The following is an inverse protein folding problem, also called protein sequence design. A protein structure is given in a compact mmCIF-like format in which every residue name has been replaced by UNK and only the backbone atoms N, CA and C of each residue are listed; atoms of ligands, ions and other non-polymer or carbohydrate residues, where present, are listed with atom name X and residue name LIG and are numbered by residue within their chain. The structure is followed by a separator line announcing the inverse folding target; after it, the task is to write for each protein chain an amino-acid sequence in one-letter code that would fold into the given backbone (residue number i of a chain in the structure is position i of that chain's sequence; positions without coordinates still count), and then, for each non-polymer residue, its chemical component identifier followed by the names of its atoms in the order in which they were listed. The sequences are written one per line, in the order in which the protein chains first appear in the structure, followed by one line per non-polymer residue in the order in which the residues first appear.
data_IF_898390747028
#
_entry.id   IF_898390747028
#
_cell.length_a   1.000
_cell.length_b   1.000
_cell.length_c   1.000
_cell.angle_alpha   90.00
_cell.angle_beta   90.00
_cell.angle_gamma   90.00
#
_symmetry.space_group_name_H-M   'P 1'
#
loop_
_entity.id
_entity.type
_entity.pdbx_description
1 polymer ?
#
# COMPACT_ATOMS: atom_id res chain seq x y z
N UNK A 1 5.02 -19.35 10.90
CA UNK A 1 6.45 -20.03 9.76
C UNK A 1 5.99 -19.55 8.81
N UNK A 2 4.60 -18.84 8.35
CA UNK A 2 4.52 -18.71 6.77
C UNK A 2 5.03 -17.33 6.60
N UNK A 3 4.48 -16.18 7.32
CA UNK A 3 4.80 -15.13 6.92
C UNK A 3 6.30 -14.46 6.33
N UNK A 4 7.10 -15.06 7.33
CA UNK A 4 8.83 -14.73 7.00
C UNK A 4 9.74 -15.15 5.40
N UNK A 5 8.91 -16.74 5.21
CA UNK A 5 8.88 -16.95 3.77
C UNK A 5 8.23 -16.11 2.92
N UNK A 6 7.23 -16.18 2.79
CA UNK A 6 6.54 -14.90 1.72
C UNK A 6 6.70 -13.45 1.89
N UNK A 7 7.32 -12.91 2.95
CA UNK A 7 8.19 -11.87 3.10
C UNK A 7 9.32 -11.98 2.53
N UNK A 8 9.91 -12.52 2.25
CA UNK A 8 11.39 -12.60 1.42
C UNK A 8 10.99 -12.84 0.44
N UNK A 9 10.21 -13.45 -0.37
CA UNK A 9 9.77 -13.58 -1.75
C UNK A 9 9.25 -12.44 -2.78
N UNK A 10 8.31 -11.43 -1.56
CA UNK A 10 7.92 -10.45 -1.76
C UNK A 10 8.73 -9.58 -1.85
N UNK A 11 9.93 -9.13 -0.99
CA UNK A 11 10.95 -8.51 -0.92
C UNK A 11 12.01 -8.29 -2.45
N UNK A 12 12.10 -9.99 -3.05
CA UNK A 12 12.49 -9.94 -4.75
C UNK A 12 11.93 -9.83 -5.80
N UNK A 13 10.56 -9.33 -5.48
CA UNK A 13 10.00 -8.75 -6.70
C UNK A 13 10.17 -7.33 -6.56
N UNK A 14 11.21 -6.66 -6.75
CA UNK A 14 11.15 -5.24 -6.79
C UNK A 14 10.34 -4.46 -7.53
N UNK A 15 9.20 -4.59 -8.62
CA UNK A 15 8.38 -3.68 -8.60
C UNK A 15 7.26 -3.91 -8.25
N UNK A 16 6.73 -5.02 -7.72
CA UNK A 16 5.61 -4.71 -6.60
C UNK A 16 5.83 -4.51 -5.15
N UNK A 17 7.15 -4.60 -4.82
CA UNK A 17 7.86 -4.11 -3.70
C UNK A 17 7.89 -2.25 -3.75
N UNK A 18 8.31 -2.16 -4.96
CA UNK A 18 8.06 -0.50 -4.76
C UNK A 18 6.75 0.45 -5.28
N UNK A 19 5.73 -0.60 -5.43
CA UNK A 19 4.72 -0.30 -5.72
C UNK A 19 3.50 -0.33 -4.52
N UNK A 20 3.89 -1.47 -3.21
CA UNK A 20 4.18 -1.16 -2.02
C UNK A 20 4.59 0.12 -1.33
N UNK A 21 5.42 0.35 -1.60
CA UNK A 21 6.19 1.17 -1.09
C UNK A 21 5.18 3.11 -1.78
N UNK A 22 5.28 2.99 -2.49
CA UNK A 22 4.45 3.96 -3.29
C UNK A 22 3.16 4.39 -3.05
N UNK A 23 1.70 3.32 -2.31
CA UNK A 23 0.89 3.27 -2.24
C UNK A 23 0.75 3.56 -0.66
N UNK A 24 2.12 3.04 -0.13
CA UNK A 24 1.89 3.34 1.81
C UNK A 24 2.51 4.82 1.80
N UNK A 25 3.00 5.59 0.58
CA UNK A 25 3.60 6.60 1.01
C UNK A 25 2.44 7.58 0.77
N UNK A 26 1.22 7.20 0.27
CA UNK A 26 0.46 8.03 -0.43
C UNK A 26 -0.60 7.89 0.62
N UNK A 27 -0.89 6.75 1.51
CA UNK A 27 -1.77 6.94 2.81
C UNK A 27 -1.16 7.19 3.69
N UNK A 28 0.49 7.49 3.98
CA UNK A 28 0.85 8.65 4.73
C UNK A 28 0.75 9.78 4.57
N UNK A 29 0.99 10.20 3.31
CA UNK A 29 0.60 11.98 2.77
C UNK A 29 -1.06 12.00 2.32
N UNK A 30 -1.56 11.56 2.50
CA UNK A 30 -3.10 11.13 2.45
C UNK A 30 -3.76 13.28 2.18
N UNK A 31 -3.49 13.48 3.68
CA UNK A 31 -4.36 15.01 3.90
C UNK A 31 -3.17 15.82 3.28
N UNK A 32 -2.25 15.71 3.01
CA UNK A 32 -0.56 16.89 2.62
C UNK A 32 -0.50 16.59 1.25
N UNK A 33 -0.66 15.65 0.50
CA UNK A 33 -1.11 15.55 -1.38
C UNK A 33 -1.96 15.41 -1.39
N UNK A 34 -2.71 16.45 -2.37
CA UNK A 34 -3.94 15.97 -3.54
C UNK A 34 -3.79 14.98 -4.04
N UNK A 35 -2.81 15.08 -5.11
CA UNK A 35 -2.42 13.59 -5.67
C UNK A 35 -2.76 12.30 -5.34
N UNK A 36 -2.04 12.30 -4.01
CA UNK A 36 -1.71 10.85 -3.49
C UNK A 36 -3.37 10.76 -2.67
N UNK A 37 -4.28 11.48 -2.29
CA UNK A 37 -5.54 11.39 -1.82
C UNK A 37 -6.00 11.59 -3.45
N UNK A 38 -5.97 12.06 -4.81
CA UNK A 38 -6.82 11.43 -5.80
C UNK A 38 -6.96 10.28 -6.57
N UNK A 39 -5.19 9.54 -5.80
CA UNK A 39 -5.19 8.29 -6.63
C UNK A 39 -5.63 7.12 -5.75
N UNK A 40 -5.81 7.39 -4.14
CA UNK A 40 -6.38 6.47 -3.59
C UNK A 40 -7.87 6.42 -3.45
N UNK A 41 -8.73 7.56 -3.65
CA UNK A 41 -9.67 7.68 -3.87
C UNK A 41 -10.24 7.84 -5.55
N UNK A 42 -9.53 7.25 -6.21
CA UNK A 42 -10.30 6.98 -7.35
C UNK A 42 -10.92 6.07 -7.26
N UNK A 43 -10.50 5.03 -6.58
CA UNK A 43 -11.77 3.44 -7.28
C UNK A 43 -12.14 3.52 -5.57
N UNK A 44 -13.71 4.60 -5.58
CA UNK A 44 -14.46 4.19 -4.03
C UNK A 44 -14.24 2.80 -3.52
N UNK A 45 -14.25 1.41 -4.47
CA UNK A 45 -14.87 0.17 -4.17
C UNK A 45 -13.88 -0.64 -3.48
N UNK A 46 -12.84 -0.06 -3.48
CA UNK A 46 -11.36 -0.79 -3.14
C UNK A 46 -11.27 -0.63 -1.71
N UNK A 47 -11.08 -2.18 -1.46
CA UNK A 47 -11.13 -2.55 -0.45
C UNK A 47 -9.66 -2.10 0.55
N UNK A 48 -9.80 -1.19 1.26
CA UNK A 48 -8.58 -0.72 2.19
C UNK A 48 -7.81 0.27 1.42
N UNK A 49 -8.44 0.82 0.15
CA UNK A 49 -7.41 1.37 -0.99
C UNK A 49 -6.72 0.67 -2.09
N UNK A 50 -6.63 -0.81 -1.65
CA UNK A 50 -6.23 -1.67 -2.34
C UNK A 50 -6.68 -1.70 -4.04
N UNK A 51 -6.28 -0.80 -4.95
CA UNK A 51 -6.76 -0.79 -6.19
C UNK A 51 -6.24 -0.63 -7.38
N UNK A 52 -6.18 -0.63 -8.51
CA UNK A 52 -5.85 -0.58 -9.66
C UNK A 52 -5.11 0.21 -10.50
N UNK A 53 -5.02 1.25 -9.20
CA UNK A 53 -4.16 2.10 -9.45
C UNK A 53 -2.68 2.17 -9.50
N UNK A 54 -2.18 0.94 -8.73
CA UNK A 54 -1.14 0.77 -7.68
C UNK A 54 -0.61 -0.43 -8.65
N UNK A 55 -1.59 -1.64 -8.12
CA UNK A 55 -1.79 -3.30 -8.46
C UNK A 55 -2.63 -3.50 -9.66
N UNK A 56 -1.89 -4.90 -9.89
CA UNK A 56 -3.11 -5.65 -10.86
C UNK A 56 -4.29 -6.28 -9.72
N UNK A 57 -5.10 -6.76 -10.70
CA UNK A 57 -5.84 -7.56 -9.65
C UNK A 57 -5.71 -8.70 -9.12
N UNK A 58 -4.96 -9.51 -9.58
CA UNK A 58 -3.78 -10.91 -9.18
C UNK A 58 -2.66 -9.98 -8.00
N UNK A 59 -2.45 -9.00 -7.96
CA UNK A 59 -1.80 -8.73 -6.97
C UNK A 59 -2.36 -8.06 -5.71
N UNK A 60 -3.62 -7.23 -6.04
CA UNK A 60 -4.62 -6.94 -5.34
C UNK A 60 -5.17 -8.47 -4.27
N UNK A 61 -5.07 -9.36 -4.72
CA UNK A 61 -5.84 -10.54 -4.36
C UNK A 61 -4.37 -11.52 -3.44
N UNK A 62 -3.36 -11.60 -3.98
CA UNK A 62 -2.17 -11.81 -3.04
C UNK A 62 -1.90 -10.85 -1.84
N UNK A 63 -2.13 -10.05 -2.57
CA UNK A 63 -1.82 -9.03 -1.35
C UNK A 63 -2.72 -9.12 0.33
N UNK A 64 -3.84 -8.76 -0.31
CA UNK A 64 -5.63 -9.24 0.56
C UNK A 64 -5.36 -10.58 1.23
N UNK A 65 -4.62 -11.35 0.95
CA UNK A 65 -4.50 -12.53 1.53
C UNK A 65 -3.00 -12.94 2.24
N UNK A 66 -2.34 -12.11 2.13
CA UNK A 66 -1.26 -12.51 2.20
C UNK A 66 -0.87 -12.57 4.11
N UNK A 67 0.27 -13.29 3.94
CA UNK A 67 -0.07 -14.16 5.51
C UNK A 67 0.54 -12.84 6.48
N UNK A 68 -0.03 -12.43 7.87
CA UNK A 68 0.46 -11.83 8.71
C UNK A 68 1.29 -12.68 9.98
N UNK A 69 1.99 -11.63 10.76
CA UNK A 69 2.47 -12.48 11.78
C UNK A 69 1.49 -12.88 12.69
N UNK A 70 -0.13 -12.25 12.81
CA UNK A 70 -0.87 -13.14 13.76
C UNK A 70 -1.58 -14.07 13.35
N UNK A 71 -0.60 -14.52 11.99
CA UNK A 71 -2.00 -15.51 11.54
C UNK A 71 -2.96 -15.58 11.06
N UNK A 72 -2.96 -14.60 10.38
CA UNK A 72 -4.19 -13.66 9.70
C UNK A 72 -3.57 -13.41 8.54
N UNK A 73 -4.53 -13.16 7.32
CA UNK A 73 -4.76 -12.74 6.18
C UNK A 73 -4.44 -11.15 6.47
N UNK A 74 -3.76 -10.52 5.28
CA UNK A 74 -3.78 -8.69 5.94
C UNK A 74 -5.28 -8.03 5.84
N UNK A 75 -6.26 -8.78 4.83
CA UNK A 75 -7.39 -8.53 4.65
C UNK A 75 -8.64 -8.91 6.18
N UNK A 76 -8.08 -9.98 6.80
CA UNK A 76 -8.58 -10.33 8.38
C UNK A 76 -8.28 -9.26 8.80
N UNK A 77 -6.96 -8.94 9.34
CA UNK A 77 -6.09 -8.09 10.39
C UNK A 77 -6.74 -7.12 10.04
N UNK A 78 -6.59 -6.15 9.01
CA UNK A 78 -7.48 -5.05 8.52
C UNK A 78 -8.62 -4.66 8.84
N UNK A 79 -9.45 -5.99 8.22
CA UNK A 79 -10.70 -5.84 8.90
C UNK A 79 -11.18 -5.81 10.44
N UNK A 80 -10.40 -6.54 11.70
CA UNK A 80 -10.32 -6.48 13.20
C UNK A 80 -10.19 -5.35 13.75
N UNK A 81 -8.90 -4.74 12.96
CA UNK A 81 -8.44 -3.27 13.46
C UNK A 81 -9.29 -2.33 13.05
N UNK A 82 -10.23 -2.08 11.84
CA UNK A 82 -10.97 -1.02 11.84
C UNK A 82 -12.28 -1.47 12.73
N UNK A 83 -12.78 -2.96 12.43
CA UNK A 83 -13.38 -3.34 13.48
C UNK A 83 -13.58 -2.60 15.22
N UNK A 84 -12.05 -2.66 15.52
CA UNK A 84 -12.21 -1.86 16.63
C UNK A 84 -12.27 -0.77 16.85
N UNK A 85 -12.58 -0.06 16.02
CA UNK A 85 -12.51 1.52 15.83
C UNK A 85 -14.16 2.26 15.70
N UNK A 86 -14.55 3.30 16.25
CA UNK A 86 -15.85 3.42 16.48
C UNK A 86 -15.80 4.62 15.10
N UNK A 87 -14.30 4.99 14.45
CA UNK A 87 -14.53 6.04 13.10
C UNK A 87 -13.61 5.90 12.41
N UNK A 88 -13.80 5.01 11.64
CA UNK A 88 -13.38 4.75 10.02
C UNK A 88 -12.83 6.07 9.40
N UNK A 89 -11.52 6.61 9.62
CA UNK A 89 -10.57 7.55 8.36
C UNK A 89 -9.53 7.75 9.54
N UNK A 90 -8.59 6.88 8.91
CA UNK A 90 -7.83 7.90 7.91
C UNK A 90 -6.74 6.82 7.07
N UNK A 91 -6.50 6.38 6.05
CA UNK A 91 -5.10 6.25 5.31
C UNK A 91 -4.07 6.34 6.43
N UNK A 92 -3.37 6.95 7.38
CA UNK A 92 -2.73 7.29 8.47
C UNK A 92 -2.37 5.85 9.16
N UNK A 93 -3.96 5.31 9.70
CA UNK A 93 -3.63 4.37 10.47
C UNK A 93 -3.34 3.08 10.08
N UNK A 94 -3.46 2.59 8.79
CA UNK A 94 -3.18 2.11 7.58
C UNK A 94 -1.92 1.75 7.08
N UNK A 95 -1.43 2.50 6.86
CA UNK A 95 -0.49 2.40 6.36
C UNK A 95 0.63 2.34 7.43
N UNK A 96 1.09 2.53 9.28
CA UNK A 96 2.39 1.88 9.77
C UNK A 96 2.16 0.23 10.16
N UNK A 97 -0.06 -0.07 10.17
CA UNK A 97 0.47 -1.44 9.65
C UNK A 97 0.57 -2.22 8.80
N UNK A 98 0.56 -1.67 7.69
CA UNK A 98 0.91 -2.39 6.52
C UNK A 98 2.34 -2.14 6.25
N UNK A 99 3.74 -1.14 6.58
CA UNK A 99 4.85 -1.12 6.69
C UNK A 99 5.04 -2.21 7.45
N UNK A 100 4.63 -2.65 8.76
CA UNK A 100 4.79 -3.87 9.51
C UNK A 100 4.51 -4.90 8.60
N UNK A 101 3.31 -5.11 8.20
CA UNK A 101 3.38 -6.17 7.32
C UNK A 101 4.42 -6.55 6.76
N UNK A 102 4.42 -5.95 5.99
CA UNK A 102 5.11 -5.38 4.36
C UNK A 102 7.19 -5.34 4.74
N UNK A 103 7.16 -5.45 6.48
CA UNK A 103 8.96 -5.27 6.35
C UNK A 103 9.01 -4.14 5.82
N UNK A 104 8.61 -3.34 5.46
CA UNK A 104 8.93 -1.75 5.20
C UNK A 104 9.07 -0.86 6.61
N UNK A 105 10.91 -0.47 6.02
CA UNK A 105 11.13 0.53 7.12
C UNK A 105 10.66 2.06 7.52
N UNK A 106 10.31 2.23 7.95
CA UNK A 106 9.96 3.83 8.66
C UNK A 106 10.29 5.04 7.47
N UNK A 107 11.44 5.39 7.32
CA UNK A 107 11.95 6.03 6.57
C UNK A 107 12.84 5.92 5.25
N UNK A 108 11.82 4.84 4.83
CA UNK A 108 12.01 4.49 3.06
C UNK A 108 12.20 5.63 2.04
N UNK A 109 11.39 6.84 2.46
CA UNK A 109 11.04 7.77 1.56
C UNK A 109 11.95 8.73 1.46
N UNK A 110 13.24 8.33 2.08
CA UNK A 110 14.54 9.21 2.18
C UNK A 110 15.59 8.44 0.91
N UNK A 111 15.19 7.03 0.75
CA UNK A 111 16.14 6.53 -0.38
C UNK A 111 15.67 6.62 -1.66
N UNK A 112 17.39 6.66 -2.06
CA UNK A 112 17.23 7.46 -3.74
C UNK A 112 16.44 6.55 -4.95
N UNK A 113 16.53 5.12 -4.70
CA UNK A 113 15.83 4.33 -5.67
C UNK A 113 14.09 4.97 -5.45
N UNK A 114 13.49 4.86 -4.04
CA UNK A 114 12.25 5.00 -3.65
C UNK A 114 11.99 6.39 -4.51
N UNK A 115 12.59 7.31 -4.44
CA UNK A 115 12.31 8.69 -5.11
C UNK A 115 12.38 8.83 -6.28
N UNK A 116 13.00 8.36 -6.72
CA UNK A 116 13.25 7.75 -8.88
C UNK A 116 12.03 7.00 -9.19
N UNK A 117 11.43 5.97 -8.24
CA UNK A 117 10.27 5.10 -8.42
C UNK A 117 9.29 6.19 -8.34
N UNK A 118 9.27 6.96 -7.25
CA UNK A 118 7.42 7.75 -7.21
C UNK A 118 7.66 8.93 -8.01
N UNK A 119 8.77 9.44 -8.58
CA UNK A 119 9.12 10.38 -9.49
C UNK A 119 8.17 9.95 -11.05
N UNK A 120 8.71 8.78 -11.60
CA UNK A 120 8.49 7.94 -12.52
C UNK A 120 7.04 7.66 -12.44
N UNK A 121 6.23 7.29 -11.51
CA UNK A 121 5.39 6.77 -10.78
C UNK A 121 4.04 8.29 -11.33
N UNK A 122 4.32 9.35 -10.71
CA UNK A 122 3.85 10.32 -10.97
C UNK A 122 3.67 10.99 -11.98
N UNK A 123 4.93 11.00 -12.99
CA UNK A 123 4.67 11.55 -14.11
C UNK A 123 3.82 10.16 -15.15
N UNK A 124 3.51 8.99 -14.94
CA UNK A 124 2.38 8.30 -15.50
C UNK A 124 1.04 8.57 -15.26
N UNK A 125 1.07 9.20 -14.13
CA UNK A 125 -0.30 9.08 -13.43
C UNK A 125 -0.80 10.21 -14.21
N UNK A 126 -0.05 11.73 -13.89
CA UNK A 126 -0.40 12.89 -14.68
C UNK A 126 -0.33 12.31 -16.30
N UNK A 127 0.46 11.65 -16.99
CA UNK A 127 -0.28 11.22 -18.38
C UNK A 127 -1.50 10.69 -18.70
N UNK A 128 -2.04 9.92 -17.77
CA UNK A 128 -3.23 8.98 -17.69
C UNK A 128 -4.37 10.03 -17.31
N UNK A 129 -4.20 10.78 -16.82
CA UNK A 129 -5.11 12.05 -16.51
C UNK A 129 -5.65 12.92 -17.79
N UNK A 130 -4.34 13.35 -18.62
CA UNK A 130 -4.46 14.21 -19.53
C UNK A 130 -4.76 13.48 -21.58
N UNK A 131 -5.53 12.20 -20.84
CA UNK A 131 -5.62 11.19 -21.91
C UNK A 131 -6.71 10.83 -21.59
#
# INVERSE_FOLDING_TARGET
MNHKIELQKLHSDDELFYRIKIFINDLLTFNDSEDARSRLEKDPMAKFFFSIVYFSEKDIEYLLDFPTASGLSVSELLSVELSKKHKVCSSHELAPLLQEIFGIQKSYQKEKDFKESLKKFEKNWKKSKNT
#
